data_IF_750613617497
#
_entry.id   IF_750613617497
#
_cell.length_a   1.000
_cell.length_b   1.000
_cell.length_c   1.000
_cell.angle_alpha   90.00
_cell.angle_beta   90.00
_cell.angle_gamma   90.00
#
_symmetry.space_group_name_H-M   'P 1'
#
loop_
_entity.id
_entity.type
_entity.pdbx_description
1 polymer ?
#
# COMPACT_ATOMS: atom_id res chain seq x y z
N UNK A 1 8.95 9.45 13.05
CA UNK A 1 9.47 9.10 12.05
C UNK A 1 8.42 7.75 11.47
N UNK A 2 7.38 8.07 10.96
CA UNK A 2 6.39 7.44 10.11
C UNK A 2 6.53 6.36 9.25
N UNK A 3 6.52 5.05 9.43
CA UNK A 3 6.54 3.75 8.53
C UNK A 3 5.10 3.02 8.07
N UNK A 4 4.75 3.25 6.65
CA UNK A 4 3.51 3.04 5.95
C UNK A 4 3.74 1.28 5.20
N UNK A 5 3.29 0.54 5.70
CA UNK A 5 3.58 -0.89 4.97
C UNK A 5 2.30 -1.22 4.28
N UNK A 6 2.04 -1.05 2.87
CA UNK A 6 1.09 -1.75 2.41
C UNK A 6 0.90 -3.01 1.42
N UNK A 7 0.10 -3.66 1.73
CA UNK A 7 0.31 -4.88 1.92
C UNK A 7 -0.75 -5.31 0.46
N UNK A 8 -0.62 -5.52 -0.70
CA UNK A 8 -1.61 -5.76 -2.07
C UNK A 8 -1.23 -6.69 -2.78
N UNK A 9 -2.27 -7.04 -3.57
CA UNK A 9 -2.01 -7.45 -5.19
C UNK A 9 -0.87 -6.30 -6.08
N UNK A 10 -0.40 -7.05 -6.99
CA UNK A 10 0.20 -6.11 -7.78
C UNK A 10 -0.04 -4.58 -8.69
N UNK A 11 -0.01 -3.81 -8.47
CA UNK A 11 -0.31 -2.63 -9.23
C UNK A 11 0.43 -1.63 -9.82
N UNK A 12 -0.09 -0.89 -11.36
CA UNK A 12 0.79 -0.38 -11.94
C UNK A 12 1.49 1.11 -11.36
N UNK A 13 2.65 1.09 -11.65
CA UNK A 13 3.52 2.11 -11.19
C UNK A 13 3.39 3.24 -10.86
N UNK A 14 2.24 4.10 -12.07
CA UNK A 14 1.56 5.14 -11.81
C UNK A 14 0.64 5.63 -10.59
N UNK A 15 -0.07 4.11 -10.29
CA UNK A 15 -1.17 4.25 -9.36
C UNK A 15 -0.34 4.39 -7.96
N UNK A 16 0.81 3.17 -7.55
CA UNK A 16 2.15 3.68 -6.65
C UNK A 16 2.22 4.76 -6.61
N UNK A 17 2.74 5.31 -7.54
CA UNK A 17 3.23 6.77 -7.65
C UNK A 17 3.04 8.25 -6.92
N UNK A 18 1.34 7.96 -7.25
CA UNK A 18 0.36 9.15 -6.66
C UNK A 18 -0.46 8.87 -5.66
N UNK A 19 -0.20 7.30 -4.94
CA UNK A 19 -0.86 6.93 -3.61
C UNK A 19 0.58 7.36 -2.63
N UNK A 20 1.95 7.18 -3.04
CA UNK A 20 2.73 7.64 -1.91
C UNK A 20 2.83 8.93 -2.12
N UNK A 21 2.70 9.82 -2.89
CA UNK A 21 2.36 11.25 -2.73
C UNK A 21 1.62 11.90 -1.86
N UNK A 22 -0.39 10.78 -2.28
CA UNK A 22 -1.03 11.63 -0.74
C UNK A 22 -1.24 10.94 0.35
N UNK A 23 -0.13 9.70 0.82
CA UNK A 23 0.03 9.24 1.80
C UNK A 23 0.91 9.96 2.53
N UNK A 24 2.46 10.69 2.20
CA UNK A 24 3.16 11.68 2.76
C UNK A 24 2.40 13.19 3.20
N UNK A 25 1.35 13.62 1.80
CA UNK A 25 0.94 14.62 1.96
C UNK A 25 -0.32 14.54 3.26
N UNK A 26 -0.98 13.56 3.57
CA UNK A 26 -1.76 13.43 4.63
C UNK A 26 -0.90 13.42 5.95
N UNK A 27 0.34 12.89 5.92
CA UNK A 27 1.46 12.96 7.47
C UNK A 27 2.16 14.49 7.67
N UNK A 28 2.16 14.92 6.87
CA UNK A 28 2.45 16.18 6.75
C UNK A 28 1.77 17.37 7.43
N UNK A 29 0.15 16.89 6.49
CA UNK A 29 -0.68 17.78 7.35
C UNK A 29 -1.43 17.74 8.23
N UNK A 30 -1.62 16.36 8.86
CA UNK A 30 -2.45 15.99 10.00
C UNK A 30 -1.56 15.70 11.31
N UNK A 31 -0.02 15.16 10.73
CA UNK A 31 0.82 15.05 12.14
C UNK A 31 1.96 16.11 11.84
N UNK A 32 2.26 17.35 11.10
CA UNK A 32 3.24 18.12 11.03
C UNK A 32 4.42 18.04 10.64
N UNK A 33 4.72 16.41 10.39
CA UNK A 33 5.78 15.89 10.07
C UNK A 33 6.26 16.39 8.85
N UNK A 34 7.89 16.50 8.60
CA UNK A 34 8.52 16.63 7.71
C UNK A 34 8.60 15.73 6.19
N UNK A 35 8.15 15.70 5.51
CA UNK A 35 7.74 14.39 4.12
C UNK A 35 9.46 13.59 3.77
N UNK A 36 9.98 14.16 4.22
CA UNK A 36 11.59 13.07 4.24
C UNK A 36 11.40 12.09 5.34
N UNK A 37 10.45 12.67 6.78
CA UNK A 37 10.29 11.42 7.66
C UNK A 37 9.35 9.79 7.61
N UNK A 38 8.78 10.47 6.50
CA UNK A 38 7.85 9.45 6.11
C UNK A 38 7.80 8.28 5.26
N UNK A 39 8.00 7.44 4.96
CA UNK A 39 8.50 5.97 4.40
C UNK A 39 7.00 4.85 4.10
N UNK A 40 7.08 4.50 2.83
CA UNK A 40 6.27 3.94 2.11
C UNK A 40 7.09 2.85 1.69
N UNK A 41 6.36 1.49 1.79
CA UNK A 41 6.93 -0.12 1.51
C UNK A 41 5.72 -0.63 0.76
N UNK A 42 5.75 -0.77 -0.62
CA UNK A 42 4.89 -1.68 -0.96
C UNK A 42 5.16 -3.17 -1.41
N UNK A 43 4.21 -3.88 -0.11
CA UNK A 43 4.56 -5.07 -0.59
C UNK A 43 3.57 -6.00 -1.35
N UNK A 44 4.25 -6.17 -2.66
CA UNK A 44 2.91 -6.55 -3.44
C UNK A 44 3.14 -8.55 -3.75
N UNK A 45 1.92 -9.16 -3.49
CA UNK A 45 2.29 -10.56 -3.08
C UNK A 45 1.10 -10.88 -3.89
N UNK A 46 1.33 -11.85 -4.21
CA UNK A 46 0.45 -12.73 -5.86
C UNK A 46 -0.98 -13.22 -4.67
N UNK A 47 -1.73 -13.65 -5.98
CA UNK A 47 -2.45 -14.45 -5.24
C UNK A 47 -2.57 -15.74 -4.81
N UNK A 48 -1.80 -16.70 -5.21
CA UNK A 48 -0.95 -17.70 -5.03
C UNK A 48 -0.34 -17.52 -2.86
N UNK A 49 -0.15 -16.28 -2.97
CA UNK A 49 0.49 -16.12 -1.14
C UNK A 49 -0.16 -15.33 -0.66
N UNK A 50 -1.54 -15.12 -0.91
CA UNK A 50 -2.44 -14.65 0.40
C UNK A 50 -3.61 -15.30 -0.13
N UNK A 51 -4.63 -15.04 1.30
CA UNK A 51 -5.87 -15.70 1.67
C UNK A 51 -6.58 -14.96 2.57
N UNK A 52 -8.11 -14.50 2.20
CA UNK A 52 -8.75 -14.16 3.03
C UNK A 52 -10.45 -14.74 3.44
N UNK A 53 -10.50 -15.05 4.88
CA UNK A 53 -11.58 -15.81 4.90
C UNK A 53 -11.46 -17.18 4.56
N UNK A 54 -10.37 -17.62 4.23
CA UNK A 54 -9.74 -19.05 4.02
C UNK A 54 -9.96 -19.48 2.60
N UNK A 55 -9.77 -18.50 1.78
CA UNK A 55 -10.22 -17.98 0.63
C UNK A 55 -8.81 -17.62 -0.41
N UNK A 56 -8.09 -18.56 -1.03
CA UNK A 56 -6.87 -18.06 -1.76
C UNK A 56 -7.21 -16.40 -2.52
N UNK A 57 -5.95 -15.91 -3.07
CA UNK A 57 -6.49 -14.56 -4.10
C UNK A 57 -6.35 -14.90 -5.28
N UNK A 58 -5.95 -16.63 -5.91
CA UNK A 58 -6.40 -16.78 -6.73
C UNK A 58 -7.78 -17.32 -7.08
N UNK A 59 -8.19 -17.63 -6.23
CA UNK A 59 -9.45 -18.45 -6.11
C UNK A 59 -10.49 -17.14 -6.16
N UNK A 60 -10.57 -16.32 -5.44
CA UNK A 60 -10.88 -15.24 -5.46
C UNK A 60 -11.78 -14.67 -6.69
N UNK A 61 -12.66 -14.37 -7.13
CA UNK A 61 -13.22 -13.71 -7.90
C UNK A 61 -13.44 -12.14 -8.03
N UNK A 62 -12.92 -11.33 -8.62
CA UNK A 62 -13.06 -9.86 -8.08
C UNK A 62 -14.44 -9.87 -8.44
N UNK A 63 -15.06 -9.14 -7.45
CA UNK A 63 -16.30 -8.74 -7.09
C UNK A 63 -16.14 -7.29 -8.26
#
# INVERSE_FOLDING_TARGET
MPIVTIQQFPRDLAQKRELARRITEAFTEVYGVKPESVQLFFSEVDGQSWAKGGVMGCDSTPG
#
